data_IF_905348001917
#
_entry.id   IF_905348001917
#
_cell.length_a   1.000
_cell.length_b   1.000
_cell.length_c   1.000
_cell.angle_alpha   90.00
_cell.angle_beta   90.00
_cell.angle_gamma   90.00
#
_symmetry.space_group_name_H-M   'P 1'
#
loop_
_entity.id
_entity.type
_entity.pdbx_description
1 polymer ?
#
# COMPACT_ATOMS: atom_id res chain seq x y z
N UNK A 1 -3.11 7.94 -16.90
CA UNK A 1 -2.89 6.49 -16.79
C UNK A 1 -2.79 6.15 -15.90
N UNK A 2 -3.41 4.90 -15.80
CA UNK A 2 -3.31 4.25 -13.90
C UNK A 2 -1.63 3.92 -13.37
N UNK A 3 -1.67 4.09 -12.47
CA UNK A 3 -0.63 3.81 -11.77
C UNK A 3 -0.37 2.31 -11.54
N UNK A 4 0.70 2.15 -12.01
CA UNK A 4 1.12 0.06 -11.98
C UNK A 4 2.92 0.24 -11.08
N UNK A 5 3.35 -0.64 -10.31
CA UNK A 5 3.91 -1.00 -9.68
C UNK A 5 4.00 -2.80 -9.35
N UNK A 6 5.27 -2.51 -9.25
CA UNK A 6 5.31 -4.18 -8.38
C UNK A 6 5.33 -4.67 -7.18
N UNK A 7 4.61 -5.59 -6.43
CA UNK A 7 3.97 -6.31 -5.59
C UNK A 7 4.57 -7.62 -5.23
N UNK A 8 3.85 -8.13 -3.57
CA UNK A 8 4.30 -9.64 -4.24
C UNK A 8 3.64 -10.54 -5.47
N UNK A 9 2.56 -10.41 -6.04
CA UNK A 9 2.30 -11.17 -6.96
C UNK A 9 3.16 -10.84 -8.48
N UNK A 10 3.28 -9.88 -8.44
CA UNK A 10 4.48 -9.00 -9.47
C UNK A 10 3.47 -7.86 -10.09
N UNK A 11 3.32 -7.13 -11.20
CA UNK A 11 2.72 -5.84 -11.52
C UNK A 11 1.18 -5.83 -11.13
N UNK A 12 0.93 -4.71 -10.43
CA UNK A 12 -0.49 -4.51 -9.90
C UNK A 12 -0.95 -2.82 -10.85
N UNK A 13 -1.95 -2.81 -10.96
CA UNK A 13 -2.85 -1.62 -10.89
C UNK A 13 -3.33 -1.17 -9.79
N UNK A 14 -3.11 -0.37 -9.38
CA UNK A 14 -3.34 0.73 -7.79
C UNK A 14 -4.43 1.45 -7.87
N UNK A 15 -5.84 1.42 -7.16
CA UNK A 15 -6.71 2.36 -7.60
C UNK A 15 -6.70 3.77 -6.76
N UNK A 16 -7.30 4.37 -7.40
CA UNK A 16 -7.19 5.58 -6.89
C UNK A 16 -8.32 5.57 -5.54
N UNK A 17 -7.97 5.55 -4.62
CA UNK A 17 -8.58 5.24 -3.12
C UNK A 17 -9.29 6.87 -2.90
N UNK A 18 -9.03 8.28 -3.07
CA UNK A 18 -8.94 9.25 -2.94
C UNK A 18 -10.13 9.38 -4.14
N UNK A 19 -10.39 9.04 -5.14
CA UNK A 19 -11.29 8.76 -5.43
C UNK A 19 -12.87 8.24 -5.17
N UNK A 20 -14.16 8.85 -5.11
CA UNK A 20 -15.03 8.26 -5.01
C UNK A 20 -15.50 7.26 -5.47
N UNK A 21 -15.79 6.82 -6.25
CA UNK A 21 -15.85 6.17 -7.21
C UNK A 21 -14.78 4.74 -7.55
N UNK A 22 -14.02 4.59 -7.08
CA UNK A 22 -12.87 4.05 -7.33
C UNK A 22 -13.23 3.70 -5.58
N UNK A 23 -13.34 4.28 -4.92
CA UNK A 23 -13.68 3.47 -3.12
C UNK A 23 -15.01 2.87 -3.57
N UNK A 24 -16.34 2.98 -4.15
CA UNK A 24 -17.20 2.54 -4.27
C UNK A 24 -16.80 0.90 -4.81
N UNK A 25 -16.22 1.08 -5.89
CA UNK A 25 -15.85 -0.09 -7.18
C UNK A 25 -15.14 -1.15 -5.71
N UNK A 26 -14.56 -0.24 -5.53
CA UNK A 26 -13.37 -1.62 -4.26
C UNK A 26 -14.38 -2.11 -3.82
N UNK A 27 -15.35 -1.42 -2.25
CA UNK A 27 -15.71 -1.86 -1.69
C UNK A 27 -16.67 -2.69 -2.08
N UNK A 28 -17.54 -2.84 -2.95
CA UNK A 28 -18.44 -3.70 -3.70
C UNK A 28 -17.70 -4.93 -4.50
N UNK A 29 -16.23 -4.96 -3.86
CA UNK A 29 -15.48 -6.64 -4.26
C UNK A 29 -15.81 -7.36 -3.06
N UNK A 30 -15.63 -6.71 -2.07
CA UNK A 30 -16.19 -7.36 -0.71
C UNK A 30 -17.63 -8.62 -0.88
N UNK A 31 -18.51 -7.87 -1.60
CA UNK A 31 -19.76 -8.73 -1.75
C UNK A 31 -19.36 -10.15 -1.96
N UNK A 32 -18.11 -10.39 -2.81
CA UNK A 32 -17.83 -12.03 -3.51
C UNK A 32 -17.64 -12.92 -2.57
N UNK A 33 -16.98 -12.02 -0.92
CA UNK A 33 -16.68 -13.04 -0.24
C UNK A 33 -17.63 -13.01 0.55
N UNK A 34 -18.50 -12.06 0.91
CA UNK A 34 -19.63 -11.98 2.00
C UNK A 34 -20.24 -12.93 1.84
N UNK A 35 -20.79 -13.07 0.28
CA UNK A 35 -22.18 -13.98 -0.23
C UNK A 35 -21.15 -15.64 0.57
N UNK A 36 -19.90 -15.80 0.37
CA UNK A 36 -19.31 -17.10 0.94
C UNK A 36 -19.18 -17.23 2.61
N UNK A 37 -19.73 -16.11 3.23
CA UNK A 37 -20.03 -16.26 4.54
C UNK A 37 -18.40 -16.07 5.25
N UNK A 38 -17.44 -14.89 4.79
CA UNK A 38 -16.73 -14.46 5.47
C UNK A 38 -16.86 -13.37 6.30
N UNK A 39 -16.65 -13.07 6.97
CA UNK A 39 -17.01 -12.03 7.71
C UNK A 39 -15.69 -11.40 9.05
N UNK A 40 -14.55 -11.71 8.48
CA UNK A 40 -13.06 -10.69 8.82
C UNK A 40 -12.57 -10.63 8.08
N UNK A 41 -11.81 -9.00 7.94
CA UNK A 41 -11.34 -8.94 7.17
C UNK A 41 -9.74 -8.08 7.42
N UNK A 42 -8.76 -8.38 7.03
CA UNK A 42 -7.58 -7.15 7.22
C UNK A 42 -7.04 -6.53 5.67
N UNK A 43 -6.92 -5.42 5.84
CA UNK A 43 -6.03 -4.49 4.95
C UNK A 43 -4.39 -4.53 5.20
N UNK A 44 -3.75 -5.16 4.73
CA UNK A 44 -2.33 -5.59 4.90
C UNK A 44 -1.52 -4.57 3.65
N UNK A 45 -0.63 -4.43 3.44
CA UNK A 45 0.55 -3.85 2.61
C UNK A 45 0.07 -2.07 1.99
N UNK A 46 -1.13 -1.83 2.84
CA UNK A 46 -1.88 -0.91 2.38
C UNK A 46 -1.54 1.07 2.50
N UNK A 47 0.17 0.74 2.69
CA UNK A 47 0.43 2.48 2.66
C UNK A 47 0.33 3.08 1.39
N UNK A 48 0.21 2.69 -0.08
CA UNK A 48 0.70 1.15 -0.26
C UNK A 48 2.13 0.83 -0.38
N UNK A 49 2.38 -0.77 0.41
CA UNK A 49 3.93 -1.13 -0.15
C UNK A 49 4.54 -1.45 -1.72
N UNK A 50 5.26 -0.72 -2.26
CA UNK A 50 5.57 -0.30 -3.59
C UNK A 50 7.11 -1.00 -3.48
N UNK A 51 7.28 -2.43 -4.34
CA UNK A 51 8.88 -2.93 -4.34
C UNK A 51 9.01 -1.98 -5.18
N UNK A 52 8.86 -1.22 -6.44
CA UNK A 52 9.28 -0.57 -7.57
C UNK A 52 8.39 -0.08 -8.62
N UNK A 53 8.42 0.91 -9.32
CA UNK A 53 7.95 1.06 -10.48
C UNK A 53 8.90 0.33 -11.50
N UNK A 54 8.40 0.76 -13.26
CA UNK A 54 8.99 -0.36 -14.09
C UNK A 54 10.57 0.87 -14.39
N UNK A 55 10.29 2.33 -13.64
CA UNK A 55 11.20 3.45 -14.20
C UNK A 55 12.47 3.11 -13.24
N UNK A 56 11.72 3.32 -11.77
CA UNK A 56 12.70 2.74 -10.83
C UNK A 56 13.89 1.24 -11.22
N UNK A 57 13.04 0.19 -11.45
CA UNK A 57 14.09 -0.58 -11.65
C UNK A 57 15.26 -0.42 -12.75
N UNK A 58 14.57 0.13 -13.82
CA UNK A 58 15.58 0.45 -14.83
C UNK A 58 16.60 0.98 -14.47
N UNK A 59 16.44 2.21 -13.34
CA UNK A 59 17.37 3.44 -13.23
C UNK A 59 18.32 2.40 -12.43
N UNK A 60 18.46 1.55 -11.31
CA UNK A 60 18.48 1.14 -10.51
C UNK A 60 19.78 -0.51 -11.21
N UNK A 61 19.11 -0.92 -12.29
CA UNK A 61 19.66 -1.77 -13.06
C UNK A 61 20.84 -1.30 -13.80
N UNK A 62 20.92 -0.08 -14.88
CA UNK A 62 21.65 0.73 -14.86
C UNK A 62 23.25 1.04 -14.01
N UNK A 63 22.38 1.79 -12.77
CA UNK A 63 23.42 1.83 -12.08
C UNK A 63 24.26 0.58 -11.56
N UNK A 64 23.89 -0.58 -10.79
CA UNK A 64 24.23 -1.59 -11.24
C UNK A 64 25.45 -2.07 -11.92
N UNK A 65 25.14 -1.87 -13.39
CA UNK A 65 26.01 -2.52 -14.62
C UNK A 65 27.44 -1.82 -14.17
N UNK A 66 27.93 -0.66 -13.27
CA UNK A 66 29.19 -0.39 -12.93
C UNK A 66 29.93 -0.93 -12.30
N UNK A 67 28.98 -2.03 -11.99
CA UNK A 67 29.91 -3.32 -10.77
C UNK A 67 29.90 -4.55 -11.56
N UNK A 68 29.67 -4.57 -12.59
CA UNK A 68 29.93 -5.88 -13.63
C UNK A 68 31.84 -5.92 -13.83
N UNK A 69 32.19 -6.79 -13.19
CA UNK A 69 33.42 -7.23 -13.78
C UNK A 69 34.91 -6.90 -12.25
N UNK A 70 34.12 -6.07 -11.81
CA UNK A 70 34.62 -5.74 -10.29
C UNK A 70 34.97 -6.41 -9.53
N UNK A 71 35.86 -6.70 -8.41
CA UNK A 71 35.92 -7.56 -7.44
C UNK A 71 35.08 -6.35 -6.28
N UNK A 72 34.41 -7.22 -5.77
CA UNK A 72 33.36 -6.31 -4.85
C UNK A 72 34.22 -6.57 -3.40
N UNK A 73 34.74 -5.32 -3.15
CA UNK A 73 35.85 -5.20 -1.43
C UNK A 73 34.40 -4.95 -0.47
N UNK A 74 34.28 -5.14 0.88
CA UNK A 74 33.19 -4.56 1.83
C UNK A 74 32.46 -3.49 1.27
N UNK A 75 33.43 -2.17 1.16
CA UNK A 75 32.45 -1.15 0.59
C UNK A 75 31.60 -0.69 -0.33
N UNK A 76 32.13 -1.55 -1.47
CA UNK A 76 31.36 -1.58 -2.86
C UNK A 76 29.93 -2.64 -2.47
N UNK A 77 30.15 -3.93 -1.72
CA UNK A 77 29.38 -4.85 -1.20
C UNK A 77 28.07 -4.04 -0.72
N UNK A 78 28.54 -3.10 0.03
CA UNK A 78 27.73 -2.30 0.98
C UNK A 78 26.57 -1.36 -0.24
N UNK A 79 27.27 -0.36 -0.79
CA UNK A 79 27.02 0.08 -2.03
C UNK A 79 25.92 -0.44 -2.53
N UNK A 80 26.14 -1.83 -3.24
CA UNK A 80 25.61 -2.36 -4.04
C UNK A 80 24.35 -3.05 -3.85
N UNK A 81 24.72 -3.82 -2.18
CA UNK A 81 23.53 -4.03 -1.40
C UNK A 81 22.53 -2.57 -0.76
N UNK A 82 22.66 -1.31 -0.53
CA UNK A 82 22.23 -0.33 -0.99
C UNK A 82 21.50 0.02 -1.99
N UNK A 83 21.96 0.11 -3.51
CA UNK A 83 21.24 0.01 -4.53
C UNK A 83 19.92 -1.14 -4.60
N UNK A 84 20.41 -2.17 -4.15
CA UNK A 84 19.17 -3.04 -4.23
C UNK A 84 17.87 -2.69 -3.57
N UNK A 85 18.54 -2.70 -2.15
CA UNK A 85 17.23 -1.72 -1.36
C UNK A 85 16.85 -0.80 -1.28
N UNK A 86 17.25 0.54 -1.95
CA UNK A 86 16.89 1.42 -2.54
C UNK A 86 15.15 1.11 -3.65
N UNK A 87 15.13 -0.45 -3.87
CA UNK A 87 14.23 -0.56 -4.69
C UNK A 87 12.73 -0.41 -3.69
N UNK A 88 12.76 -1.12 -2.73
CA UNK A 88 11.44 -1.09 -2.01
C UNK A 88 11.21 -0.13 -1.31
N UNK A 89 9.82 0.28 -1.47
CA UNK A 89 9.42 1.15 -0.65
C UNK A 89 10.10 2.71 -1.04
N UNK A 90 10.85 2.91 -2.24
CA UNK A 90 11.31 4.26 -2.32
C UNK A 90 10.42 5.10 -2.55
N UNK A 91 10.82 6.71 -1.90
CA UNK A 91 9.65 7.87 -1.94
C UNK A 91 9.63 8.36 -2.65
N UNK A 92 10.61 8.32 -4.04
CA UNK A 92 10.10 8.81 -5.30
C UNK A 92 9.36 7.98 -6.13
N UNK A 93 9.14 6.81 -5.92
CA UNK A 93 8.19 6.48 -6.76
C UNK A 93 6.24 6.55 -6.47
N UNK A 94 6.47 7.50 -5.17
CA UNK A 94 4.76 7.82 -4.31
C UNK A 94 5.18 9.62 -5.06
N UNK A 95 5.91 10.11 -6.00
CA UNK A 95 5.85 11.45 -6.70
C UNK A 95 5.50 10.98 -8.19
N UNK A 96 5.05 9.96 -8.52
CA UNK A 96 5.02 9.58 -9.91
C UNK A 96 3.38 9.30 -10.08
N UNK A 97 2.99 8.67 -9.02
CA UNK A 97 1.83 8.32 -8.09
C UNK A 97 0.58 9.34 -8.07
N UNK A 98 -0.37 9.68 -8.69
CA UNK A 98 -1.42 10.79 -8.35
C UNK A 98 -2.44 9.97 -8.32
N UNK A 99 -3.49 10.70 -7.50
CA UNK A 99 -4.95 10.41 -7.05
C UNK A 99 -5.56 11.60 -7.88
N UNK A 100 -6.76 11.82 -7.79
CA UNK A 100 -7.88 12.68 -8.62
C UNK A 100 -8.60 12.76 -7.39
N UNK A 101 -8.86 14.00 -6.41
CA UNK A 101 -9.19 13.90 -5.31
C UNK A 101 -10.64 15.42 -5.62
N UNK A 102 -11.65 15.09 -5.99
CA UNK A 102 -12.89 16.12 -6.53
C UNK A 102 -12.20 16.73 -7.86
N UNK A 103 -12.05 16.27 -8.39
CA UNK A 103 -11.20 17.26 -9.93
C UNK A 103 -9.61 17.33 -9.90
N UNK A 104 -9.21 17.82 -8.52
CA UNK A 104 -8.01 18.16 -8.60
C UNK A 104 -6.75 16.78 -8.34
N UNK A 105 -5.47 17.14 -9.30
CA UNK A 105 -4.77 15.87 -9.05
C UNK A 105 -3.95 16.30 -8.17
N UNK A 106 -3.93 15.54 -7.49
CA UNK A 106 -2.71 15.32 -6.50
C UNK A 106 -1.62 14.24 -6.01
N UNK A 107 -0.40 14.41 -5.95
CA UNK A 107 0.90 13.50 -5.81
C UNK A 107 0.05 12.64 -4.33
N UNK A 108 0.55 11.73 -4.56
CA UNK A 108 0.76 10.30 -3.49
C UNK A 108 1.56 11.01 -2.52
N UNK A 109 2.87 11.17 -2.57
CA UNK A 109 3.50 11.69 -1.26
C UNK A 109 3.10 12.82 -0.17
N UNK A 110 2.12 13.77 -0.96
CA UNK A 110 1.44 14.29 -0.37
C UNK A 110 0.26 14.41 0.59
N UNK A 111 -0.42 13.17 -0.07
CA UNK A 111 -1.74 12.20 0.59
C UNK A 111 -1.46 10.81 1.11
N UNK A 112 -0.27 10.60 1.23
CA UNK A 112 0.40 9.47 1.26
C UNK A 112 -0.65 8.40 2.48
N UNK A 113 -0.60 9.03 3.75
CA UNK A 113 -1.46 8.75 5.00
C UNK A 113 -3.02 8.24 4.75
N UNK A 114 -3.30 9.18 3.50
CA UNK A 114 -5.00 8.90 3.07
C UNK A 114 -5.33 7.27 2.28
N UNK A 115 -4.22 6.97 1.56
CA UNK A 115 -4.23 5.99 0.93
C UNK A 115 -5.27 4.54 2.02
N UNK A 116 -4.31 4.06 2.59
CA UNK A 116 -4.71 3.18 3.40
C UNK A 116 -6.32 3.56 4.60
N UNK A 117 -6.06 4.51 5.10
CA UNK A 117 -7.35 4.99 5.47
C UNK A 117 -8.76 5.09 4.63
N UNK A 118 -8.53 5.48 3.18
CA UNK A 118 -9.73 5.62 2.66
C UNK A 118 -9.78 3.79 1.67
N UNK A 119 -8.46 3.07 1.86
CA UNK A 119 -9.05 1.62 1.27
C UNK A 119 -9.86 1.15 2.74
N UNK A 120 -9.67 1.41 4.20
CA UNK A 120 -10.72 0.77 5.23
C UNK A 120 -11.74 1.35 4.90
N UNK A 121 -11.86 2.91 4.97
CA UNK A 121 -12.96 3.38 4.21
C UNK A 121 -14.06 2.66 3.52
N UNK A 122 -13.73 2.61 2.78
CA UNK A 122 -14.46 1.73 1.43
C UNK A 122 -14.90 0.55 1.68
N UNK A 123 -14.23 -0.17 1.84
CA UNK A 123 -14.92 -1.22 3.16
C UNK A 123 -15.54 -1.39 4.14
N UNK A 124 -15.54 -0.46 4.64
CA UNK A 124 -16.75 0.02 5.73
C UNK A 124 -17.92 1.02 6.03
N UNK A 125 -17.65 1.45 4.69
CA UNK A 125 -18.85 2.38 4.13
C UNK A 125 -19.79 1.31 3.03
N UNK A 126 -18.97 0.37 2.57
CA UNK A 126 -19.21 -0.74 1.42
C UNK A 126 -20.19 -2.27 2.85
N UNK A 127 -19.37 -2.35 4.03
CA UNK A 127 -19.85 -3.50 4.37
C UNK A 127 -21.75 -2.95 5.31
N UNK A 128 -21.73 -1.56 5.76
CA UNK A 128 -23.22 -1.25 5.80
C UNK A 128 -24.21 -0.97 4.94
N UNK A 129 -23.31 -1.10 3.67
CA UNK A 129 -24.42 -1.35 2.69
C UNK A 129 -24.87 -2.93 2.35
N UNK A 130 -24.11 -3.52 1.97
CA UNK A 130 -23.95 -4.82 1.76
C UNK A 130 -25.08 -5.90 2.50
N UNK A 131 -24.36 -5.33 3.99
CA UNK A 131 -24.76 -6.58 5.56
C UNK A 131 -25.43 -5.61 6.53
N UNK A 132 -26.11 -4.81 6.39
CA UNK A 132 -26.78 -3.67 7.16
C UNK A 132 -27.21 -4.25 8.55
N UNK A 133 -26.91 -5.33 8.72
CA UNK A 133 -27.86 -6.58 9.82
C UNK A 133 -26.56 -6.92 10.49
N UNK A 134 -25.43 -6.64 10.07
CA UNK A 134 -24.09 -7.50 10.54
C UNK A 134 -23.00 -6.51 10.98
N UNK A 135 -22.06 -6.88 11.89
CA UNK A 135 -20.51 -6.51 12.22
C UNK A 135 -19.82 -6.57 11.72
N UNK A 136 -19.45 -6.65 10.56
CA UNK A 136 -18.36 -7.55 9.78
C UNK A 136 -17.19 -6.83 10.52
N UNK A 137 -16.21 -7.60 10.70
CA UNK A 137 -14.75 -7.04 11.37
C UNK A 137 -13.70 -6.67 10.55
N UNK A 138 -13.06 -5.49 10.26
CA UNK A 138 -12.33 -5.07 10.10
C UNK A 138 -10.92 -4.28 10.53
N UNK A 139 -9.54 -4.76 10.08
CA UNK A 139 -8.65 -3.88 10.21
C UNK A 139 -7.60 -3.73 9.31
N UNK A 140 -6.78 -2.66 9.52
CA UNK A 140 -5.67 -1.80 8.59
C UNK A 140 -4.41 -1.95 9.25
N UNK A 141 -3.36 -2.45 8.67
CA UNK A 141 -1.72 -2.38 8.94
C UNK A 141 -1.51 -0.38 8.43
N UNK A 142 -1.83 0.18 7.43
CA UNK A 142 -1.91 1.69 7.55
C UNK A 142 -3.18 2.31 7.77
N UNK A 143 -3.05 3.29 8.32
CA UNK A 143 -4.53 4.21 8.93
C UNK A 143 -4.02 5.84 9.16
N UNK A 144 -4.54 6.40 9.19
CA UNK A 144 -5.01 7.89 9.63
C UNK A 144 -6.11 8.15 11.08
N UNK A 145 -6.03 9.24 11.52
CA UNK A 145 -6.91 10.17 12.22
C UNK A 145 -8.65 10.13 11.68
N UNK A 146 -9.11 9.19 12.36
CA UNK A 146 -10.72 9.37 11.95
C UNK A 146 -10.97 7.63 11.01
N UNK A 147 -9.87 6.88 11.09
CA UNK A 147 -10.25 5.28 10.60
C UNK A 147 -10.62 4.56 10.86
N UNK A 148 -10.84 5.11 12.58
CA UNK A 148 -11.44 4.17 13.51
C UNK A 148 -13.15 3.74 13.31
N UNK A 149 -13.82 4.93 13.16
CA UNK A 149 -15.06 5.02 12.23
C UNK A 149 -15.62 3.75 11.55
N UNK A 150 -14.31 3.48 10.66
CA UNK A 150 -14.33 2.09 9.77
C UNK A 150 -13.50 0.86 9.85
N UNK A 151 -12.93 0.40 10.45
CA UNK A 151 -12.22 -0.68 11.27
C UNK A 151 -11.03 -0.23 12.49
N UNK A 152 -10.37 -1.17 12.74
CA UNK A 152 -9.39 -1.26 13.77
C UNK A 152 -7.94 -1.32 13.32
N UNK A 153 -7.43 -0.85 13.92
CA UNK A 153 -6.08 -1.29 13.81
C UNK A 153 -4.69 -2.82 13.83
N UNK A 154 -3.63 -2.76 13.36
CA UNK A 154 -2.66 -3.70 13.94
C UNK A 154 -1.51 -3.20 13.53
N UNK A 155 -0.23 -3.13 14.15
CA UNK A 155 1.11 -3.01 14.34
C UNK A 155 1.91 -3.46 12.97
N UNK A 156 1.20 -4.60 12.35
CA UNK A 156 1.90 -5.42 11.59
C UNK A 156 2.81 -6.68 12.07
N UNK A 157 3.98 -6.48 11.60
CA UNK A 157 4.84 -7.83 12.06
C UNK A 157 5.58 -7.83 13.31
N UNK A 158 5.03 -7.17 14.18
CA UNK A 158 5.66 -6.79 15.51
C UNK A 158 5.65 -8.10 16.06
N UNK A 159 6.95 -8.53 17.05
CA UNK A 159 7.01 -9.25 17.96
C UNK A 159 6.17 -8.96 19.05
N UNK A 160 5.59 -10.29 20.04
CA UNK A 160 4.71 -10.10 21.07
C UNK A 160 5.81 -9.67 22.27
N UNK A 161 6.39 -8.90 22.11
CA UNK A 161 7.18 -8.61 23.23
C UNK A 161 6.99 -7.01 24.05
N UNK A 162 6.57 -6.58 24.96
CA UNK A 162 7.17 -5.58 25.73
C UNK A 162 7.67 -4.62 25.74
N UNK A 163 8.52 -4.30 24.71
CA UNK A 163 9.36 -3.44 24.12
C UNK A 163 9.07 -2.41 22.78
N UNK A 164 8.06 -3.52 22.08
CA UNK A 164 7.22 -3.60 21.16
C UNK A 164 5.51 -2.43 21.29
N UNK A 165 5.28 -2.38 22.94
CA UNK A 165 4.29 -1.69 22.72
C UNK A 165 4.36 -0.21 23.02
N UNK A 166 5.56 0.25 23.59
CA UNK A 166 6.24 1.46 22.82
C UNK A 166 6.79 2.19 21.97
N UNK A 167 6.10 1.16 20.45
CA UNK A 167 6.57 1.72 18.98
C UNK A 167 5.09 2.13 18.05
#
# INVERSE_FOLDING_TARGET
>A
SPFVAAVWPGKALFPDMLNKEAREWFGNKYQFLLDQGVEGFWNDMNEPAIFYTEDRLKDVLEELDRFKGQNLDMDKYYEFNGLVRSLSNNTEDYKVFYHNMNGEKIRHDRVHNLFGYNMTRAAGEAFERLEPDKRILMFSRSSYIGMHRYGGIWQGDNKSWWSHILL
#
